data_IF_427297941345
#
_entry.id   IF_427297941345
#
_cell.length_a   1.000
_cell.length_b   1.000
_cell.length_c   1.000
_cell.angle_alpha   90.00
_cell.angle_beta   90.00
_cell.angle_gamma   90.00
#
_symmetry.space_group_name_H-M   'P 1'
#
loop_
_entity.id
_entity.type
_entity.pdbx_description
1 polymer ?
#
# COMPACT_ATOMS: atom_id res chain seq x y z
N UNK A 1 2.75 -22.22 -13.25
CA UNK A 1 2.38 -21.06 -12.61
C UNK A 1 2.87 -19.94 -12.05
N UNK A 2 2.40 -19.35 -11.34
CA UNK A 2 2.91 -17.72 -11.16
C UNK A 2 2.48 -17.14 -9.61
N UNK A 3 3.63 -16.83 -8.49
CA UNK A 3 3.20 -16.33 -7.93
C UNK A 3 2.47 -14.84 -7.73
N UNK A 4 1.71 -13.89 -7.34
CA UNK A 4 1.53 -13.05 -7.37
C UNK A 4 1.10 -12.67 -6.05
N UNK A 5 2.14 -11.00 -5.73
CA UNK A 5 2.02 -10.41 -4.68
C UNK A 5 0.88 -9.25 -4.48
N UNK A 6 0.02 -9.55 -3.83
CA UNK A 6 -1.13 -8.90 -4.34
C UNK A 6 -1.46 -7.57 -2.58
N UNK A 7 -0.10 -7.56 -1.99
CA UNK A 7 -0.18 -6.78 -1.00
C UNK A 7 1.36 -7.00 -0.50
N UNK A 8 2.50 -6.26 -1.06
CA UNK A 8 3.86 -6.52 -0.14
C UNK A 8 3.71 -5.70 1.13
N UNK A 9 4.56 -6.62 1.83
CA UNK A 9 5.16 -6.48 3.36
C UNK A 9 4.98 -4.72 3.76
N UNK A 10 4.25 -4.11 4.86
CA UNK A 10 4.37 -2.58 5.30
C UNK A 10 4.64 -3.23 6.47
N UNK A 11 5.89 -1.98 7.13
CA UNK A 11 5.79 -1.73 8.37
C UNK A 11 5.72 -0.28 8.57
N UNK A 12 5.21 0.31 9.99
CA UNK A 12 5.23 1.27 10.18
C UNK A 12 5.28 1.90 11.80
N UNK A 13 4.74 3.40 11.87
CA UNK A 13 5.01 4.04 13.25
C UNK A 13 3.42 4.49 13.01
N UNK A 14 2.60 4.74 14.12
CA UNK A 14 1.51 5.40 14.37
C UNK A 14 1.77 6.09 15.29
N UNK A 15 1.24 7.78 15.28
CA UNK A 15 1.45 8.84 15.84
C UNK A 15 0.50 9.78 15.95
N UNK A 16 -0.17 10.44 16.92
CA UNK A 16 -0.99 10.92 17.15
C UNK A 16 -0.26 12.51 18.09
N UNK A 17 0.05 13.60 17.33
CA UNK A 17 0.15 14.59 18.03
C UNK A 17 1.88 14.52 18.28
N UNK A 18 2.39 13.56 17.47
CA UNK A 18 3.58 13.25 17.33
C UNK A 18 4.27 12.13 18.27
N UNK A 19 3.44 11.35 18.87
CA UNK A 19 3.94 10.79 20.11
C UNK A 19 3.31 9.25 19.71
N UNK A 20 3.95 8.41 19.85
CA UNK A 20 3.40 6.65 19.32
C UNK A 20 2.19 6.70 20.18
N UNK A 21 1.69 5.49 19.10
CA UNK A 21 0.10 5.38 19.94
C UNK A 21 0.10 3.71 20.22
N UNK A 22 -0.38 3.57 20.88
CA UNK A 22 -0.19 2.17 21.29
C UNK A 22 -1.51 1.37 21.61
N UNK A 23 -1.90 0.25 20.73
CA UNK A 23 -3.23 -0.35 21.02
C UNK A 23 -4.61 -0.12 19.97
N UNK A 24 -3.89 0.78 18.61
CA UNK A 24 -4.05 1.01 17.77
C UNK A 24 -4.25 0.16 16.65
N UNK A 25 -5.91 -0.40 16.34
CA UNK A 25 -6.18 -1.41 15.04
C UNK A 25 -5.84 -1.13 14.06
N UNK A 26 -4.83 -1.80 13.25
CA UNK A 26 -4.92 -1.62 12.06
C UNK A 26 -5.88 -3.00 11.41
N UNK A 27 -6.39 -2.66 10.01
CA UNK A 27 -6.76 -3.43 9.42
C UNK A 27 -6.59 -3.25 7.91
N UNK A 28 -6.47 -4.71 7.47
CA UNK A 28 -5.48 -4.47 5.83
C UNK A 28 -7.07 -5.56 4.63
N UNK A 29 -7.38 -4.55 4.29
CA UNK A 29 -8.21 -5.57 3.10
C UNK A 29 -7.62 -5.30 1.48
N UNK A 30 -7.73 -6.48 1.16
CA UNK A 30 -6.92 -6.45 -0.28
C UNK A 30 -8.25 -7.54 -1.02
N UNK A 31 -8.08 -6.86 -2.35
CA UNK A 31 -9.22 -7.55 -3.29
C UNK A 31 -8.86 -7.80 -4.62
N UNK A 32 -8.37 -9.15 -5.08
CA UNK A 32 -7.70 -9.42 -6.44
C UNK A 32 -8.72 -9.38 -7.48
N UNK A 33 -9.03 -8.24 -8.51
CA UNK A 33 -10.46 -8.55 -9.20
C UNK A 33 -9.93 -9.96 -10.28
N UNK A 34 -8.75 -10.11 -11.01
CA UNK A 34 -8.73 -11.00 -11.67
C UNK A 34 -8.86 -12.41 -10.98
N UNK A 35 -8.36 -12.47 -10.09
CA UNK A 35 -9.02 -13.97 -9.25
C UNK A 35 -9.89 -13.90 -8.44
N UNK A 36 -10.87 -12.80 -8.22
CA UNK A 36 -11.89 -12.25 -7.78
C UNK A 36 -11.99 -13.03 -6.46
N UNK A 37 -11.31 -12.49 -5.48
CA UNK A 37 -10.72 -13.19 -3.94
C UNK A 37 -10.30 -12.11 -3.24
N UNK A 38 -10.71 -12.06 -2.09
CA UNK A 38 -10.64 -10.96 -1.24
C UNK A 38 -10.09 -11.35 0.34
N UNK A 39 -9.20 -10.73 0.95
CA UNK A 39 -8.20 -11.36 1.99
C UNK A 39 -8.76 -9.70 2.71
N UNK A 40 -9.16 -10.43 3.62
CA UNK A 40 -8.45 -9.60 5.48
C UNK A 40 -7.76 -10.13 6.19
N UNK A 41 -6.94 -9.06 6.73
CA UNK A 41 -6.48 -9.46 8.35
C UNK A 41 -5.38 -7.94 8.99
N UNK A 42 -5.06 -8.02 10.28
CA UNK A 42 -5.22 -6.81 11.23
C UNK A 42 -4.21 -7.03 11.90
N UNK A 43 -3.56 -6.15 12.66
CA UNK A 43 -2.60 -5.80 13.50
C UNK A 43 -3.59 -4.83 14.63
N UNK A 44 -2.03 -5.22 15.54
CA UNK A 44 -2.36 -3.36 16.74
C UNK A 44 -0.66 -3.41 16.95
N UNK A 45 -0.90 -1.77 17.12
CA UNK A 45 0.36 -1.16 17.28
C UNK A 45 0.84 -1.43 18.48
N UNK A 46 2.31 -1.62 18.99
CA UNK A 46 2.78 -1.84 20.24
C UNK A 46 3.52 -0.66 21.11
N UNK A 47 4.01 -0.71 22.06
CA UNK A 47 3.77 0.71 23.22
C UNK A 47 4.95 1.69 22.47
N UNK A 48 5.45 1.29 21.15
CA UNK A 48 5.97 2.20 20.43
C UNK A 48 5.55 3.03 19.27
N UNK A 49 4.40 2.63 19.05
CA UNK A 49 3.34 2.98 18.20
C UNK A 49 3.49 1.57 17.07
N UNK A 50 4.61 0.95 17.10
CA UNK A 50 4.82 0.34 15.43
C UNK A 50 3.90 -0.84 15.42
N UNK A 51 3.79 -0.93 13.80
CA UNK A 51 3.05 -2.23 13.18
C UNK A 51 3.58 -2.51 12.01
N UNK A 52 3.40 -4.00 11.38
CA UNK A 52 3.66 -4.95 10.68
C UNK A 52 2.52 -5.49 9.84
N UNK A 53 2.75 -5.68 8.79
CA UNK A 53 1.88 -6.66 7.94
C UNK A 53 3.33 -7.27 7.26
N UNK A 54 2.60 -8.55 7.06
CA UNK A 54 3.12 -9.76 6.17
C UNK A 54 2.93 -9.44 4.75
N UNK A 55 3.50 -10.19 3.54
CA UNK A 55 3.64 -10.35 2.47
C UNK A 55 1.87 -10.89 2.32
N UNK A 56 0.59 -10.52 1.43
CA UNK A 56 0.07 -11.09 1.61
C UNK A 56 0.04 -11.51 -0.30
N UNK A 57 0.17 -13.08 -0.61
CA UNK A 57 0.37 -13.47 -1.84
C UNK A 57 -0.51 -14.89 -2.42
N UNK A 58 -1.01 -14.42 -3.71
CA UNK A 58 -1.65 -15.83 -4.44
C UNK A 58 -1.06 -16.81 -5.40
N UNK A 59 -1.31 -17.48 -5.71
CA UNK A 59 -0.83 -18.27 -7.23
C UNK A 59 -1.69 -18.23 -8.39
N UNK A 60 -1.54 -17.67 -9.15
CA UNK A 60 -2.42 -17.95 -10.43
C UNK A 60 -1.97 -19.01 -11.39
N UNK A 61 -2.96 -19.97 -11.56
CA UNK A 61 -2.59 -20.91 -11.79
C UNK A 61 -3.06 -20.75 -13.59
N UNK A 62 -4.05 -20.83 -14.03
CA UNK A 62 -4.74 -20.88 -15.35
C UNK A 62 -4.11 -19.50 -16.02
N UNK A 63 -4.44 -18.32 -15.33
CA UNK A 63 -4.40 -17.21 -15.66
C UNK A 63 -2.96 -17.00 -16.30
N UNK A 64 -2.40 -17.11 -16.06
CA UNK A 64 -0.74 -17.03 -16.58
C UNK A 64 -0.71 -16.74 -17.70
N UNK A 65 -1.36 -17.92 -19.02
CA UNK A 65 -1.44 -17.46 -20.18
C UNK A 65 -2.37 -16.83 -20.51
N UNK A 66 -3.32 -16.23 -20.13
CA UNK A 66 -4.25 -15.32 -20.69
C UNK A 66 -3.63 -13.92 -20.29
N UNK A 67 -3.74 -13.10 -21.33
CA UNK A 67 -3.35 -11.75 -21.08
C UNK A 67 -4.62 -11.04 -20.59
N UNK A 68 -3.79 -10.04 -19.62
CA UNK A 68 -4.75 -9.76 -18.57
C UNK A 68 -4.03 -8.22 -18.11
N UNK A 69 -4.56 -7.50 -17.71
CA UNK A 69 -3.96 -6.15 -16.72
C UNK A 69 -4.27 -6.62 -15.30
N UNK A 70 -3.33 -6.68 -14.38
CA UNK A 70 -3.09 -6.67 -13.14
C UNK A 70 -3.64 -5.21 -12.40
N UNK A 71 -5.17 -5.67 -11.78
CA UNK A 71 -5.52 -4.27 -10.55
C UNK A 71 -5.97 -5.62 -9.66
N UNK A 72 -5.36 -4.60 -8.12
CA UNK A 72 -5.64 -5.32 -7.07
C UNK A 72 -5.94 -3.99 -6.27
N UNK A 73 -7.45 -4.24 -5.49
CA UNK A 73 -7.59 -2.85 -4.91
C UNK A 73 -6.82 -3.03 -3.28
N UNK A 74 -6.29 -2.45 -2.71
CA UNK A 74 -5.65 -2.09 -1.27
C UNK A 74 -6.18 -1.24 -0.58
N UNK A 75 -6.55 -1.68 1.01
CA UNK A 75 -6.88 -0.75 1.69
C UNK A 75 -6.02 -0.94 3.27
N UNK A 76 -5.73 -0.05 4.10
CA UNK A 76 -5.40 -0.61 4.91
C UNK A 76 -6.20 0.47 6.07
N UNK A 77 -6.80 0.67 7.32
CA UNK A 77 -7.41 1.49 7.80
C UNK A 77 -7.01 1.57 9.73
N UNK A 78 -6.82 2.67 10.48
CA UNK A 78 -6.57 2.78 11.48
C UNK A 78 -7.70 3.09 12.62
N UNK A 79 -8.00 2.13 13.45
CA UNK A 79 -9.13 2.37 14.17
C UNK A 79 -8.69 2.92 16.04
N UNK A 80 -8.88 3.75 16.12
CA UNK A 80 -8.40 4.60 17.47
C UNK A 80 -8.76 5.71 17.48
N UNK A 81 -9.51 5.53 19.35
CA UNK A 81 -10.34 6.52 19.89
C UNK A 81 -11.31 6.51 19.34
N UNK A 82 -12.33 5.78 19.16
CA UNK A 82 -13.52 5.43 18.00
C UNK A 82 -13.53 6.05 17.13
N UNK A 83 -12.62 6.55 15.98
CA UNK A 83 -12.47 6.63 15.22
C UNK A 83 -11.90 5.92 14.13
N UNK A 84 -11.92 6.04 12.66
CA UNK A 84 -11.32 4.81 11.75
C UNK A 84 -10.39 6.46 10.44
N UNK A 85 -9.24 5.95 10.33
CA UNK A 85 -8.73 6.78 9.87
C UNK A 85 -8.25 5.75 8.15
N UNK A 86 -8.34 6.44 7.32
CA UNK A 86 -7.70 5.77 5.99
C UNK A 86 -6.08 5.97 5.80
N UNK A 87 -5.63 4.85 6.34
CA UNK A 87 -3.55 4.68 5.99
C UNK A 87 -3.44 4.58 4.76
N UNK A 88 -4.27 4.15 3.95
CA UNK A 88 -3.66 3.20 2.71
C UNK A 88 -4.91 2.95 1.98
N UNK A 89 -4.92 3.31 0.79
CA UNK A 89 -6.22 3.23 -0.35
C UNK A 89 -4.96 3.36 -1.57
N UNK A 90 -5.33 2.19 -2.37
CA UNK A 90 -4.58 2.08 -3.48
C UNK A 90 -4.90 1.21 -4.64
N UNK A 91 -4.80 1.28 -6.09
CA UNK A 91 -4.75 0.30 -7.14
C UNK A 91 -3.64 -0.20 -7.36
N UNK A 92 -3.07 -1.75 -6.73
CA UNK A 92 -1.90 -1.98 -7.39
C UNK A 92 -1.84 -2.33 -9.26
N UNK A 93 -1.14 -2.27 -9.77
CA UNK A 93 -1.11 -2.22 -11.17
C UNK A 93 -0.05 -3.64 -11.47
N UNK A 94 0.58 -4.59 -10.57
CA UNK A 94 1.45 -5.19 -10.73
C UNK A 94 1.39 -6.16 -9.73
N UNK A 95 1.98 -7.36 -9.91
CA UNK A 95 1.69 -8.29 -9.63
C UNK A 95 3.28 -8.83 -8.58
N UNK A 96 4.28 -7.58 -9.01
CA UNK A 96 5.49 -7.99 -7.78
C UNK A 96 5.70 -7.37 -6.69
N UNK A 97 6.75 -7.85 -6.70
CA UNK A 97 7.05 -7.42 -4.95
C UNK A 97 6.95 -5.72 -5.07
N UNK A 98 6.60 -4.98 -4.28
CA UNK A 98 6.73 -3.51 -3.88
C UNK A 98 6.68 -2.91 -5.02
N UNK A 99 5.92 -3.24 -6.28
CA UNK A 99 4.86 -2.84 -7.50
C UNK A 99 4.25 -1.19 -6.80
N UNK A 100 3.36 -1.56 -5.48
CA UNK A 100 2.81 -0.74 -5.36
C UNK A 100 3.48 0.71 -5.04
N UNK A 101 4.80 1.06 -5.42
CA UNK A 101 5.36 2.27 -5.60
C UNK A 101 5.17 2.89 -7.03
N UNK A 102 5.18 2.05 -7.52
CA UNK A 102 5.09 2.25 -9.34
C UNK A 102 3.88 3.06 -9.38
N UNK A 103 3.88 3.96 -10.54
CA UNK A 103 2.78 4.58 -10.54
C UNK A 103 3.20 5.62 -12.56
N UNK A 104 1.66 5.44 -12.82
CA UNK A 104 1.87 6.20 -13.96
C UNK A 104 1.64 8.07 -13.83
N UNK A 105 2.43 8.56 -14.10
CA UNK A 105 2.67 9.84 -14.07
C UNK A 105 1.80 10.39 -15.39
N UNK A 106 0.69 10.76 -15.64
CA UNK A 106 -0.08 11.39 -16.65
C UNK A 106 0.31 12.90 -16.72
N UNK A 107 1.14 13.75 -16.17
CA UNK A 107 0.86 14.83 -16.25
C UNK A 107 2.60 15.64 -16.74
N UNK A 108 3.35 14.29 -16.99
CA UNK A 108 4.49 14.18 -17.58
C UNK A 108 4.39 14.70 -19.32
N UNK A 109 4.57 16.34 -19.31
CA UNK A 109 4.71 16.88 -20.89
C UNK A 109 6.07 16.58 -21.39
N UNK A 110 7.32 16.07 -21.23
CA UNK A 110 8.38 16.22 -21.20
C UNK A 110 8.78 14.68 -22.39
N UNK A 111 7.19 13.77 -22.10
CA UNK A 111 7.31 12.37 -22.55
C UNK A 111 6.93 12.59 -24.03
N UNK A 112 7.98 12.19 -25.14
CA UNK A 112 7.69 12.54 -26.79
C UNK A 112 6.68 11.65 -26.96
N UNK A 113 6.10 10.74 -26.21
CA UNK A 113 5.11 9.23 -26.54
C UNK A 113 3.73 9.87 -26.30
N UNK A 114 3.54 11.37 -25.47
CA UNK A 114 2.73 11.96 -24.79
C UNK A 114 1.42 10.88 -24.38
N UNK A 115 2.08 9.94 -23.54
CA UNK A 115 1.27 8.55 -22.67
C UNK A 115 1.48 8.70 -21.00
N UNK A 116 2.22 10.16 -21.18
CA UNK A 116 3.07 9.78 -19.75
C UNK A 116 3.99 8.88 -19.25
N UNK A 117 4.39 9.14 -17.94
CA UNK A 117 5.34 8.28 -17.63
C UNK A 117 5.74 7.67 -16.44
N UNK A 118 6.62 6.61 -16.60
CA UNK A 118 6.29 5.39 -15.24
C UNK A 118 7.30 5.80 -13.98
N UNK A 119 6.87 6.47 -13.00
CA UNK A 119 7.59 7.25 -11.79
C UNK A 119 7.54 5.69 -10.40
N UNK A 120 8.45 6.21 -9.31
CA UNK A 120 8.29 5.21 -8.33
C UNK A 120 8.08 6.28 -7.19
N UNK A 121 7.64 6.09 -6.09
CA UNK A 121 7.73 6.46 -4.58
C UNK A 121 8.72 5.68 -4.24
N UNK A 122 9.69 6.46 -3.28
CA UNK A 122 10.79 5.79 -2.31
C UNK A 122 11.95 4.58 -3.66
N UNK A 123 12.08 4.20 -2.96
CA UNK A 123 13.23 2.89 -3.45
C UNK A 123 12.14 1.55 -3.31
N UNK A 124 12.05 1.14 -4.79
CA UNK A 124 11.35 -0.02 -4.33
C UNK A 124 11.76 -1.53 -4.31
N UNK A 125 13.47 -1.47 -3.94
CA UNK A 125 14.23 -2.57 -3.82
C UNK A 125 14.24 -2.44 -2.09
N UNK A 126 13.72 -1.89 -1.45
CA UNK A 126 13.63 -1.82 -0.10
C UNK A 126 12.19 -1.87 0.74
N UNK A 127 12.33 -2.40 2.03
CA UNK A 127 11.31 -2.92 2.44
C UNK A 127 10.15 -1.26 2.45
N UNK A 128 8.94 -1.81 2.64
CA UNK A 128 8.20 -0.51 2.27
C UNK A 128 7.61 -0.02 3.97
N UNK A 129 8.20 1.09 4.10
CA UNK A 129 7.85 1.93 5.67
C UNK A 129 7.28 3.20 5.49
N UNK A 130 6.65 2.96 6.36
CA UNK A 130 5.53 4.43 6.73
C UNK A 130 5.55 4.95 7.98
N UNK A 131 5.34 6.15 7.98
CA UNK A 131 4.97 6.78 9.04
C UNK A 131 3.24 7.77 8.87
N UNK A 132 2.42 6.97 10.05
CA UNK A 132 1.06 7.47 10.00
C UNK A 132 0.72 8.65 11.08
N UNK A 133 0.84 9.70 10.58
CA UNK A 133 0.38 10.77 11.55
C UNK A 133 -1.39 10.83 11.55
N UNK A 134 -2.04 10.92 12.64
CA UNK A 134 -3.75 11.20 12.94
C UNK A 134 -4.26 12.08 12.36
N UNK A 135 -3.65 13.19 12.50
CA UNK A 135 -3.92 14.31 12.70
C UNK A 135 -3.54 15.34 11.20
N UNK A 136 -2.77 14.31 9.85
CA UNK A 136 -2.14 14.65 8.52
C UNK A 136 -3.52 14.29 7.95
N UNK A 137 -3.62 15.75 7.40
CA UNK A 137 -4.93 15.20 6.07
C UNK A 137 -4.64 14.17 5.31
N UNK A 138 -5.77 13.83 4.69
CA UNK A 138 -5.24 12.27 3.65
C UNK A 138 -4.25 13.20 2.83
N UNK A 139 -3.70 12.76 2.11
CA UNK A 139 -2.68 12.96 0.67
C UNK A 139 -2.48 12.16 -0.11
N UNK A 140 -2.37 12.06 -1.35
CA UNK A 140 -1.98 11.12 -2.59
C UNK A 140 -0.62 11.17 -2.64
N UNK A 141 -0.02 10.26 -2.65
CA UNK A 141 1.75 9.50 -2.81
C UNK A 141 1.57 8.51 -4.11
N UNK A 142 1.69 9.01 -4.90
CA UNK A 142 1.52 8.36 -6.37
C UNK A 142 0.60 7.61 -6.71
N UNK A 143 0.05 6.26 -6.50
CA UNK A 143 -1.51 5.66 -6.40
C UNK A 143 -1.64 5.47 -5.14
N UNK A 144 -1.16 5.65 -3.90
CA UNK A 144 -1.78 5.16 -2.24
C UNK A 144 -2.01 7.30 -2.18
N UNK A 145 -2.53 6.87 -1.40
CA UNK A 145 -4.16 7.47 -0.76
C UNK A 145 -4.32 7.59 1.03
N UNK A 146 -3.88 8.38 1.48
CA UNK A 146 -4.07 8.05 3.21
C UNK A 146 -3.49 8.76 3.79
N UNK A 147 -3.53 9.01 5.53
CA UNK A 147 -2.44 9.59 6.39
C UNK A 147 -1.33 9.54 6.42
N UNK A 148 -0.59 8.19 6.01
CA UNK A 148 0.16 7.65 5.98
C UNK A 148 1.02 8.21 5.03
N UNK A 149 2.91 8.72 5.57
CA UNK A 149 3.79 8.85 4.34
C UNK A 149 4.70 7.89 4.47
N UNK A 150 5.79 8.01 3.40
CA UNK A 150 6.86 7.02 3.01
C UNK A 150 8.29 7.53 3.67
N UNK A 151 8.69 6.31 4.45
CA UNK A 151 9.91 6.99 5.46
C UNK A 151 10.64 6.74 4.48
N UNK A 152 11.69 8.01 3.97
CA UNK A 152 12.59 8.52 3.08
C UNK A 152 13.80 7.67 3.48
N UNK A 153 14.70 6.74 3.12
CA UNK A 153 15.89 6.32 4.12
C UNK A 153 17.14 7.34 4.06
N UNK A 154 17.78 7.65 4.76
CA UNK A 154 18.52 8.95 4.84
C UNK A 154 19.89 8.37 3.60
#
# INVERSE_FOLDING_TARGET
MGKVVLFSPVSGIVLSNGKPVSGAVLKRHVFWRWGNKAYDDETTTDAAGRFAFPERSATMLLGSVLPHEPYIDQRITIEHGGTTYVAWQSAKRGYALNDELIYMDMTDLDNPSGGGSMKTVGDPTKPITVTCSLESPRKRIGNISGVCSFVTAP
#
